data_IF_708792843591
#
_entry.id   IF_708792843591
#
_cell.length_a   1.000
_cell.length_b   1.000
_cell.length_c   1.000
_cell.angle_alpha   90.00
_cell.angle_beta   90.00
_cell.angle_gamma   90.00
#
_symmetry.space_group_name_H-M   'P 1'
#
loop_
_entity.id
_entity.type
_entity.pdbx_description
1 polymer ?
#
# COMPACT_ATOMS: atom_id res chain seq x y z
N UNK A 1 -42.08 17.10 -19.10
CA UNK A 1 -41.70 17.49 -17.75
C UNK A 1 -40.62 16.54 -17.87
N UNK A 2 -39.17 16.63 -17.92
CA UNK A 2 -38.35 15.78 -18.20
C UNK A 2 -37.37 16.49 -16.56
N UNK A 3 -37.44 15.58 -16.16
CA UNK A 3 -37.08 15.26 -14.70
C UNK A 3 -35.58 14.64 -14.63
N UNK A 4 -34.52 15.59 -14.65
CA UNK A 4 -33.02 15.67 -14.90
C UNK A 4 -32.57 14.33 -13.63
N UNK A 5 -33.01 13.16 -13.85
CA UNK A 5 -32.02 11.90 -13.14
C UNK A 5 -30.51 12.46 -13.64
N UNK A 6 -30.03 13.57 -12.95
CA UNK A 6 -28.40 13.23 -12.99
C UNK A 6 -27.81 12.61 -11.59
N UNK A 7 -27.32 11.41 -12.09
CA UNK A 7 -26.92 9.97 -11.64
C UNK A 7 -26.16 11.17 -10.24
N UNK A 8 -26.80 10.54 -8.98
CA UNK A 8 -25.33 10.66 -7.82
C UNK A 8 -24.81 9.68 -7.82
N UNK A 9 -23.29 10.22 -8.28
CA UNK A 9 -22.58 9.40 -8.24
C UNK A 9 -22.05 9.37 -6.30
N UNK A 10 -22.39 7.71 -6.42
CA UNK A 10 -21.96 7.61 -4.79
C UNK A 10 -20.86 7.48 -4.77
N UNK A 11 -20.34 7.76 -3.55
CA UNK A 11 -18.55 7.91 -3.07
C UNK A 11 -18.14 7.19 -2.52
N UNK A 12 -17.31 6.44 -2.17
CA UNK A 12 -16.49 5.69 -1.73
C UNK A 12 -16.51 6.24 -0.22
N UNK A 13 -17.06 5.00 1.03
CA UNK A 13 -17.08 5.18 2.17
C UNK A 13 -16.38 5.81 2.85
N UNK A 14 -16.22 6.14 4.06
CA UNK A 14 -15.77 6.46 5.18
C UNK A 14 -16.08 5.74 6.76
N UNK A 15 -14.80 5.02 7.01
CA UNK A 15 -15.04 4.62 8.27
C UNK A 15 -14.34 5.12 9.32
N UNK A 16 -14.68 5.68 10.26
CA UNK A 16 -14.11 6.51 11.14
C UNK A 16 -13.78 5.29 12.75
N UNK A 17 -12.75 4.77 12.88
CA UNK A 17 -12.65 4.14 14.08
C UNK A 17 -12.47 4.69 15.34
N UNK A 18 -12.75 6.24 15.38
CA UNK A 18 -12.52 6.83 17.03
C UNK A 18 -14.15 7.07 17.47
N UNK A 19 -15.07 6.12 16.85
CA UNK A 19 -16.33 5.74 17.38
C UNK A 19 -16.41 4.72 18.38
N UNK A 20 -16.85 6.00 19.42
CA UNK A 20 -16.89 4.86 20.83
C UNK A 20 -17.67 3.77 20.94
N UNK A 21 -18.81 3.27 19.96
CA UNK A 21 -19.47 1.88 19.93
C UNK A 21 -18.83 1.00 18.95
N UNK A 22 -17.85 0.15 19.09
CA UNK A 22 -17.53 -0.95 18.42
C UNK A 22 -18.87 -1.86 17.47
N UNK A 23 -19.77 -1.62 18.20
CA UNK A 23 -20.70 -2.34 17.27
C UNK A 23 -20.95 -1.53 16.07
N UNK A 24 -20.92 -0.43 16.10
CA UNK A 24 -21.23 0.84 15.23
C UNK A 24 -20.22 0.56 14.29
N UNK A 25 -18.65 0.45 14.72
CA UNK A 25 -17.46 0.77 13.84
C UNK A 25 -17.48 -0.94 12.97
N UNK A 26 -17.97 -1.71 13.51
CA UNK A 26 -18.04 -2.88 13.01
C UNK A 26 -18.94 -3.23 12.11
N UNK A 27 -20.06 -2.81 12.43
CA UNK A 27 -21.45 -2.71 11.14
C UNK A 27 -21.28 -1.76 9.79
N UNK A 28 -20.65 -0.53 10.07
CA UNK A 28 -19.84 0.34 9.11
C UNK A 28 -18.79 -0.58 8.37
N UNK A 29 -18.09 -1.37 8.83
CA UNK A 29 -17.13 -2.16 7.96
C UNK A 29 -17.20 -3.16 7.30
N UNK A 30 -18.66 -3.30 7.70
CA UNK A 30 -19.21 -4.92 7.08
C UNK A 30 -19.81 -4.38 6.19
N UNK A 31 -20.97 -3.01 6.26
CA UNK A 31 -21.55 -3.09 5.43
C UNK A 31 -21.30 -2.19 4.16
N UNK A 32 -19.67 -1.11 4.31
CA UNK A 32 -19.18 -0.89 3.71
C UNK A 32 -18.32 -2.12 2.69
N UNK A 33 -18.27 -3.08 2.80
CA UNK A 33 -17.17 -4.23 2.98
C UNK A 33 -18.33 -5.35 1.62
N UNK A 34 -19.44 -5.14 2.14
CA UNK A 34 -20.43 -6.10 1.54
C UNK A 34 -20.98 -4.97 0.15
N UNK A 35 -21.03 -3.79 0.16
CA UNK A 35 -21.84 -2.83 -0.54
C UNK A 35 -20.81 -2.37 -1.71
N UNK A 36 -19.64 -2.13 -0.86
CA UNK A 36 -18.24 -1.91 -2.01
C UNK A 36 -17.09 -2.35 -2.34
N UNK A 37 -16.88 -3.76 -1.72
CA UNK A 37 -15.43 -3.94 -0.84
C UNK A 37 -14.65 -3.22 -0.99
N UNK A 38 -14.79 -1.81 -0.96
CA UNK A 38 -13.07 -1.27 -0.36
C UNK A 38 -14.21 -0.02 0.14
N UNK A 39 -13.12 0.62 1.35
CA UNK A 39 -13.47 2.10 2.03
C UNK A 39 -12.34 2.75 2.53
N UNK A 40 -12.39 4.24 3.15
CA UNK A 40 -10.94 4.40 3.68
C UNK A 40 -11.41 4.65 4.84
N UNK A 41 -10.24 4.84 5.90
CA UNK A 41 -10.43 4.62 7.21
C UNK A 41 -9.82 6.24 7.80
N UNK A 42 -10.60 6.31 9.07
CA UNK A 42 -9.95 7.83 9.71
C UNK A 42 -9.91 7.29 10.62
N UNK A 43 -8.96 8.13 11.51
CA UNK A 43 -8.74 8.12 12.62
C UNK A 43 -8.42 6.70 13.84
N UNK A 44 -7.98 6.05 12.76
CA UNK A 44 -6.86 4.50 12.80
C UNK A 44 -5.70 4.83 14.13
N UNK A 45 -5.66 5.83 14.68
CA UNK A 45 -4.59 5.51 15.91
C UNK A 45 -3.35 5.30 15.14
N UNK A 46 -2.94 5.97 14.20
CA UNK A 46 -1.52 5.24 13.41
C UNK A 46 -1.42 6.55 13.11
N UNK A 47 0.33 7.45 14.16
CA UNK A 47 0.54 8.63 13.82
C UNK A 47 0.48 9.29 12.79
N UNK A 48 0.06 10.32 11.98
CA UNK A 48 0.63 11.09 10.89
C UNK A 48 1.97 11.13 10.34
N UNK A 49 2.99 11.15 11.52
CA UNK A 49 4.51 11.22 11.53
C UNK A 49 4.96 10.38 10.60
N UNK A 50 4.49 8.75 11.49
CA UNK A 50 5.24 7.73 10.69
C UNK A 50 4.59 7.50 9.41
N UNK A 51 3.71 7.70 9.04
CA UNK A 51 3.03 7.43 7.55
C UNK A 51 3.62 8.35 6.64
N UNK A 52 3.86 9.74 7.12
CA UNK A 52 4.85 10.77 6.67
C UNK A 52 6.32 10.21 6.36
N UNK A 53 6.72 9.96 7.40
CA UNK A 53 8.10 8.88 6.93
C UNK A 53 8.21 7.58 6.34
N UNK A 54 7.28 7.31 6.31
CA UNK A 54 7.04 5.78 5.38
C UNK A 54 7.08 6.56 3.97
N UNK A 55 6.11 7.43 3.87
CA UNK A 55 5.81 8.22 1.91
C UNK A 55 7.26 8.15 1.93
N UNK A 56 8.19 9.18 2.56
CA UNK A 56 9.33 9.60 2.01
C UNK A 56 10.17 9.13 1.89
N UNK A 57 10.57 8.17 2.74
CA UNK A 57 11.54 6.92 2.32
C UNK A 57 11.57 6.02 1.45
N UNK A 58 10.00 5.73 1.35
CA UNK A 58 9.97 4.89 0.12
C UNK A 58 10.43 5.79 -0.95
N UNK A 59 10.05 6.99 -0.96
CA UNK A 59 10.00 7.71 -2.51
C UNK A 59 11.45 8.24 -2.72
N UNK A 60 12.25 8.40 -1.10
CA UNK A 60 13.74 8.55 -2.00
C UNK A 60 14.17 7.32 -2.78
N UNK A 61 13.94 6.06 -1.69
CA UNK A 61 14.15 4.74 -2.63
C UNK A 61 14.11 4.60 -4.11
N UNK A 62 12.54 5.07 -4.78
CA UNK A 62 12.44 4.61 -5.74
C UNK A 62 12.79 6.34 -6.73
N UNK A 63 13.68 7.16 -6.01
CA UNK A 63 14.26 8.30 -6.89
C UNK A 63 15.75 8.12 -6.57
N UNK A 64 16.31 6.67 -6.48
CA UNK A 64 17.61 6.36 -6.23
C UNK A 64 17.98 6.06 -7.72
N UNK A 65 19.04 5.78 -8.25
CA UNK A 65 19.61 5.55 -9.62
C UNK A 65 19.24 3.55 -9.60
N UNK A 66 19.10 3.11 -10.50
CA UNK A 66 18.17 2.09 -11.21
C UNK A 66 19.02 0.99 -11.11
N UNK A 67 20.83 1.25 -10.76
CA UNK A 67 21.75 0.28 -10.49
C UNK A 67 21.46 -0.04 -8.71
N UNK A 68 20.83 1.14 -8.04
CA UNK A 68 21.00 0.68 -6.37
C UNK A 68 19.47 0.41 -6.19
N UNK A 69 18.44 0.59 -6.96
CA UNK A 69 17.21 -0.32 -6.52
C UNK A 69 17.44 -1.28 -6.95
N UNK A 70 18.33 -2.09 -8.22
CA UNK A 70 18.02 -3.38 -8.78
C UNK A 70 19.15 -3.95 -7.71
N UNK A 71 19.89 -3.59 -6.58
CA UNK A 71 20.83 -4.68 -5.93
C UNK A 71 19.55 -5.16 -4.85
N UNK A 72 18.08 -5.30 -4.72
CA UNK A 72 17.40 -5.90 -4.16
C UNK A 72 16.28 -6.30 -5.31
N UNK A 73 16.57 -6.31 -6.19
CA UNK A 73 15.83 -7.09 -7.31
C UNK A 73 15.87 -8.61 -6.83
N UNK A 74 14.51 -9.15 -7.26
CA UNK A 74 14.73 -10.89 -6.91
C UNK A 74 15.12 -11.65 -7.68
N UNK A 75 15.88 -12.52 -7.64
CA UNK A 75 16.58 -13.66 -8.48
C UNK A 75 16.13 -14.14 -9.45
N UNK A 76 16.53 -14.43 -10.71
CA UNK A 76 15.56 -14.87 -11.52
C UNK A 76 15.01 -16.10 -10.81
N UNK A 77 16.21 -17.52 -10.37
CA UNK A 77 16.16 -18.42 -10.16
C UNK A 77 15.00 -18.62 -8.90
N UNK A 78 14.98 -17.37 -8.11
CA UNK A 78 13.99 -17.50 -6.75
C UNK A 78 12.80 -17.79 -7.11
N UNK A 79 11.84 -18.48 -6.30
CA UNK A 79 10.10 -18.86 -6.14
C UNK A 79 9.91 -17.64 -5.24
N UNK A 80 10.64 -16.56 -4.87
CA UNK A 80 9.89 -15.88 -3.89
C UNK A 80 9.24 -14.51 -4.43
N UNK A 81 8.48 -13.92 -3.30
CA UNK A 81 7.43 -12.80 -4.00
C UNK A 81 8.15 -11.78 -4.14
N UNK A 82 9.17 -11.70 -3.40
CA UNK A 82 9.82 -10.71 -2.98
C UNK A 82 11.23 -9.63 -3.59
N UNK A 83 11.51 -8.34 -3.47
CA UNK A 83 12.15 -7.91 -4.51
C UNK A 83 11.92 -6.97 -4.79
N UNK A 84 12.33 -6.16 -5.73
CA UNK A 84 12.01 -5.14 -6.59
C UNK A 84 12.40 -5.62 -7.99
N UNK A 85 11.30 -5.09 -8.70
CA UNK A 85 10.42 -5.65 -9.64
C UNK A 85 10.42 -4.37 -10.67
N UNK A 86 11.60 -3.88 -11.33
CA UNK A 86 12.01 -2.98 -12.65
C UNK A 86 10.57 -3.25 -13.69
N UNK A 87 9.78 -1.74 -14.08
CA UNK A 87 9.19 -1.87 -15.04
C UNK A 87 9.34 -2.23 -15.95
N UNK A 88 8.99 -2.73 -16.88
CA UNK A 88 9.22 -3.59 -18.21
C UNK A 88 8.53 -3.32 -19.42
N UNK A 89 9.18 -2.16 -19.93
CA UNK A 89 8.43 -1.52 -21.31
C UNK A 89 7.87 -2.13 -22.13
N UNK A 90 8.71 -3.48 -22.24
CA UNK A 90 8.14 -4.79 -23.14
C UNK A 90 6.76 -5.53 -22.81
N UNK A 91 6.40 -5.37 -21.78
CA UNK A 91 5.27 -6.23 -20.45
C UNK A 91 3.81 -5.46 -21.06
N UNK A 92 3.03 -6.13 -21.34
CA UNK A 92 1.79 -5.75 -21.57
C UNK A 92 0.78 -5.56 -19.62
N UNK A 93 1.39 -5.59 -19.12
CA UNK A 93 0.99 -5.94 -17.49
C UNK A 93 1.23 -4.60 -17.01
N UNK A 94 0.94 -3.41 -16.01
CA UNK A 94 1.09 -2.54 -15.21
C UNK A 94 2.09 -2.14 -15.56
N UNK A 95 2.10 -0.72 -15.72
CA UNK A 95 3.74 0.44 -16.26
C UNK A 95 4.24 1.06 -15.21
N UNK A 96 4.05 0.16 -14.27
CA UNK A 96 4.83 0.53 -12.35
C UNK A 96 5.95 -0.51 -12.70
N UNK A 97 7.26 0.44 -11.54
CA UNK A 97 8.25 -0.67 -10.84
C UNK A 97 7.51 -0.36 -9.19
N UNK A 98 7.81 -1.67 -8.84
CA UNK A 98 7.09 -1.85 -7.19
C UNK A 98 8.03 -2.73 -6.76
N UNK A 99 8.61 -2.83 -5.00
CA UNK A 99 9.31 -3.21 -3.86
C UNK A 99 8.10 -4.21 -2.91
N UNK A 100 8.24 -5.09 -3.44
CA UNK A 100 7.69 -6.22 -2.38
C UNK A 100 8.42 -6.84 -1.02
N UNK A 101 8.34 -7.16 0.01
CA UNK A 101 8.56 -7.85 1.12
C UNK A 101 7.98 -7.76 2.08
N UNK A 102 8.02 -9.29 2.86
CA UNK A 102 7.37 -9.58 3.58
C UNK A 102 7.80 -8.65 5.22
N UNK A 103 6.70 -8.25 5.73
CA UNK A 103 6.73 -7.93 7.01
C UNK A 103 6.63 -8.18 8.75
N UNK A 104 5.56 -9.46 8.23
CA UNK A 104 4.86 -10.27 9.36
C UNK A 104 4.53 -11.65 8.60
N UNK A 105 4.54 -12.84 9.22
CA UNK A 105 5.17 -12.88 10.63
C UNK A 105 6.17 -12.91 11.00
N UNK A 106 7.11 -12.52 11.68
CA UNK A 106 8.51 -12.40 12.03
C UNK A 106 9.44 -13.34 10.99
N UNK A 107 8.98 -14.68 11.36
CA UNK A 107 9.85 -15.89 10.30
C UNK A 107 9.48 -15.71 9.52
N UNK A 108 8.93 -14.48 8.25
CA UNK A 108 8.38 -14.64 6.98
C UNK A 108 9.66 -13.54 6.45
N UNK A 109 9.97 -12.51 7.19
CA UNK A 109 10.98 -10.91 7.42
C UNK A 109 12.36 -11.89 6.40
N UNK A 110 12.78 -11.22 5.34
CA UNK A 110 14.13 -11.63 4.49
C UNK A 110 14.49 -10.24 4.35
N UNK A 111 15.22 -9.76 5.45
CA UNK A 111 16.40 -8.07 5.04
C UNK A 111 16.77 -8.36 3.67
N UNK A 112 17.26 -9.88 3.13
CA UNK A 112 18.13 -9.51 1.68
C UNK A 112 17.33 -8.61 0.65
N UNK A 113 15.80 -8.58 0.57
CA UNK A 113 15.21 -7.77 -0.10
C UNK A 113 14.57 -6.34 0.59
N UNK A 114 15.05 -6.16 1.24
CA UNK A 114 14.60 -4.38 1.65
C UNK A 114 16.06 -3.64 1.64
N UNK A 115 15.66 -2.36 0.79
CA UNK A 115 16.80 -1.26 0.88
C UNK A 115 17.87 -1.41 1.76
N UNK A 116 18.99 -0.95 1.26
CA UNK A 116 19.52 -0.34 2.53
C UNK A 116 20.01 1.20 2.69
N UNK A 117 19.67 1.61 0.96
CA UNK A 117 19.25 3.31 0.87
C UNK A 117 17.83 3.07 0.51
N UNK A 118 17.20 4.46 1.10
CA UNK A 118 17.84 5.32 2.16
C UNK A 118 18.09 4.33 4.12
N UNK A 119 18.78 5.00 4.76
CA UNK A 119 19.14 4.23 6.02
C UNK A 119 18.09 4.03 6.66
N UNK A 120 17.13 4.82 6.65
CA UNK A 120 15.67 5.22 7.74
C UNK A 120 14.79 3.90 7.08
N UNK A 121 15.32 3.29 5.90
CA UNK A 121 14.04 2.16 5.58
C UNK A 121 13.57 0.99 6.24
N UNK A 122 14.88 0.84 7.33
CA UNK A 122 15.05 -0.40 8.09
C UNK A 122 14.88 -0.53 9.21
N UNK A 123 14.54 1.26 9.72
CA UNK A 123 14.18 1.56 11.08
C UNK A 123 13.23 2.66 11.61
#
# INVERSE_FOLDING_TARGET
MNDDKRGQTKKIPIVDLSDPSDELVAHAVVKASEEWGVFQVVNHGIPADLMRRLQEVGRQFFELPAAEKESVTRPVDSQDIQGYFPKDPKSLKAWDDHLIHNIWPPSSINNSYWPNNPSDYRY
#
